data_IF_816715216196
#
_entry.id   IF_816715216196
#
_cell.length_a   1.000
_cell.length_b   1.000
_cell.length_c   1.000
_cell.angle_alpha   90.00
_cell.angle_beta   90.00
_cell.angle_gamma   90.00
#
_symmetry.space_group_name_H-M   'P 1'
#
loop_
_entity.id
_entity.type
_entity.pdbx_description
1 polymer ?
#
# COMPACT_ATOMS: atom_id res chain seq x y z
N UNK A 1 -19.73 40.42 -66.65
CA UNK A 1 -19.75 39.44 -66.06
C UNK A 1 -18.43 39.35 -65.12
N UNK A 2 -18.84 39.86 -64.08
CA UNK A 2 -17.43 39.22 -62.94
C UNK A 2 -17.89 37.84 -62.26
N UNK A 3 -16.95 37.27 -62.40
CA UNK A 3 -16.81 35.79 -61.62
C UNK A 3 -16.30 36.13 -59.99
N UNK A 4 -17.06 36.13 -59.14
CA UNK A 4 -16.61 36.12 -57.98
C UNK A 4 -15.65 34.69 -57.24
N UNK A 5 -14.49 34.34 -57.31
CA UNK A 5 -14.32 32.97 -56.74
C UNK A 5 -14.21 33.71 -55.20
N UNK A 6 -14.78 32.46 -54.76
CA UNK A 6 -15.36 31.98 -53.09
C UNK A 6 -14.06 30.86 -52.74
N UNK A 7 -13.20 31.48 -52.00
CA UNK A 7 -11.78 31.11 -51.11
C UNK A 7 -12.82 30.00 -49.88
N UNK A 8 -12.37 28.77 -50.10
CA UNK A 8 -12.61 27.63 -48.77
C UNK A 8 -11.42 28.45 -48.10
N UNK A 9 -11.25 28.77 -46.63
CA UNK A 9 -10.40 28.51 -45.82
C UNK A 9 -10.25 27.11 -45.06
N UNK A 10 -9.51 26.05 -45.23
CA UNK A 10 -9.76 24.84 -44.27
C UNK A 10 -8.70 25.21 -43.32
N UNK A 11 -9.89 24.83 -42.15
CA UNK A 11 -9.09 25.75 -40.82
C UNK A 11 -8.82 23.93 -40.07
N UNK A 12 -7.78 23.68 -40.06
CA UNK A 12 -6.92 22.45 -39.55
C UNK A 12 -7.12 22.62 -38.28
N UNK A 13 -7.92 22.03 -37.30
CA UNK A 13 -8.01 22.39 -35.95
C UNK A 13 -7.04 21.06 -35.77
N UNK A 14 -5.61 21.35 -35.35
CA UNK A 14 -4.80 20.76 -34.41
C UNK A 14 -5.00 20.25 -33.14
N UNK A 15 -6.45 19.33 -32.61
CA UNK A 15 -6.76 18.65 -31.27
C UNK A 15 -5.16 18.27 -30.64
N UNK A 16 -4.50 19.17 -30.22
CA UNK A 16 -3.48 18.75 -28.90
C UNK A 16 -3.51 17.71 -28.22
N UNK A 17 -3.05 16.61 -28.76
CA UNK A 17 -2.90 15.11 -27.74
C UNK A 17 -2.05 15.67 -26.62
N UNK A 18 -2.46 16.32 -25.58
CA UNK A 18 -2.35 16.44 -24.41
C UNK A 18 -1.44 14.94 -23.95
N UNK A 19 -0.53 14.40 -24.09
CA UNK A 19 -0.18 13.44 -23.30
C UNK A 19 -0.36 13.24 -21.87
N UNK A 20 -1.37 12.77 -21.35
CA UNK A 20 -1.78 12.78 -20.29
C UNK A 20 -0.76 11.50 -19.47
N UNK A 21 0.06 12.73 -18.92
CA UNK A 21 1.40 12.24 -18.14
C UNK A 21 1.06 11.35 -16.81
N UNK A 22 1.53 9.97 -17.13
CA UNK A 22 1.60 9.02 -16.03
C UNK A 22 1.73 9.63 -14.58
N UNK A 23 0.56 9.64 -14.30
CA UNK A 23 0.56 9.85 -12.59
C UNK A 23 2.19 9.23 -12.12
N UNK A 24 2.93 9.94 -10.96
CA UNK A 24 4.11 9.45 -10.43
C UNK A 24 3.77 8.81 -9.63
N UNK A 25 4.65 7.27 -9.83
CA UNK A 25 4.42 6.07 -8.88
C UNK A 25 4.27 6.81 -7.57
N UNK A 26 3.58 5.58 -6.40
CA UNK A 26 3.51 5.91 -4.98
C UNK A 26 4.83 5.12 -4.84
N UNK A 27 5.06 5.44 -3.54
CA UNK A 27 5.83 5.07 -2.77
C UNK A 27 5.06 4.76 -1.04
N UNK A 28 4.18 3.55 -0.46
CA UNK A 28 4.08 3.32 0.63
C UNK A 28 4.78 2.80 1.22
N UNK A 29 5.10 3.25 2.55
CA UNK A 29 5.61 2.42 3.68
C UNK A 29 4.87 2.18 4.67
N UNK A 30 5.01 0.75 5.40
CA UNK A 30 4.15 0.97 6.73
C UNK A 30 5.35 0.58 7.82
N UNK A 31 4.79 1.70 8.60
CA UNK A 31 5.33 1.39 10.22
C UNK A 31 4.95 1.28 11.10
N UNK A 32 5.08 -0.30 11.71
CA UNK A 32 4.53 -0.32 12.98
C UNK A 32 5.11 0.37 14.28
N UNK A 33 3.78 0.17 15.32
CA UNK A 33 4.06 1.01 16.57
C UNK A 33 5.28 0.97 17.57
N UNK A 34 5.97 -0.89 17.15
CA UNK A 34 6.87 -1.14 17.60
C UNK A 34 8.11 -0.80 16.91
N UNK A 35 8.14 0.08 15.89
CA UNK A 35 9.31 0.59 15.17
C UNK A 35 9.38 2.19 15.52
N UNK A 36 8.13 2.68 16.35
CA UNK A 36 8.41 4.33 16.85
C UNK A 36 9.36 5.53 17.33
N UNK A 37 10.42 4.22 17.18
CA UNK A 37 11.66 4.78 17.49
C UNK A 37 12.80 5.51 16.56
N UNK A 38 12.32 4.97 15.32
CA UNK A 38 13.26 5.21 13.81
C UNK A 38 12.64 6.54 13.37
N UNK A 39 11.59 7.20 14.13
CA UNK A 39 10.63 8.44 13.32
C UNK A 39 11.56 9.22 13.02
N UNK A 40 12.50 9.90 14.39
CA UNK A 40 13.41 11.07 14.02
C UNK A 40 14.17 10.76 12.19
N UNK A 41 14.38 9.34 12.51
CA UNK A 41 15.36 9.71 11.05
C UNK A 41 15.16 8.68 10.10
N UNK A 42 13.80 8.28 9.57
CA UNK A 42 12.90 8.21 9.01
C UNK A 42 12.44 8.97 8.04
N UNK A 43 13.33 8.85 6.52
CA UNK A 43 13.51 9.69 5.04
C UNK A 43 12.37 9.76 4.47
N UNK A 44 11.13 10.56 5.17
CA UNK A 44 9.85 10.77 5.07
C UNK A 44 9.47 11.12 3.57
N UNK A 45 10.63 11.86 2.96
CA UNK A 45 10.76 12.74 1.88
C UNK A 45 10.62 11.90 0.58
N UNK A 46 11.27 10.28 1.27
CA UNK A 46 11.55 9.45 0.25
C UNK A 46 10.06 8.50 -0.26
N UNK A 47 8.82 8.81 0.59
CA UNK A 47 7.70 8.15 0.67
C UNK A 47 6.53 9.17 0.26
N UNK A 48 5.52 8.31 -0.42
CA UNK A 48 4.24 9.16 -0.68
C UNK A 48 2.98 8.88 0.41
N UNK A 49 3.24 7.85 0.93
CA UNK A 49 2.34 7.83 2.24
C UNK A 49 3.07 6.87 3.11
N UNK A 50 2.73 7.12 4.45
CA UNK A 50 3.51 6.16 5.96
C UNK A 50 1.87 5.31 5.82
N UNK A 51 1.56 4.14 6.40
CA UNK A 51 0.87 3.42 6.80
C UNK A 51 1.27 3.21 7.89
N UNK A 52 0.72 4.05 9.35
CA UNK A 52 1.37 3.72 10.83
C UNK A 52 0.26 2.81 10.98
N UNK A 53 1.36 1.19 11.63
CA UNK A 53 0.39 0.08 11.81
C UNK A 53 0.66 0.22 13.23
N UNK A 54 -0.44 -0.53 13.61
CA UNK A 54 -2.04 -0.12 13.27
C UNK A 54 -2.65 -0.48 15.04
N UNK A 55 -4.31 -0.53 14.51
CA UNK A 55 -4.88 -0.29 15.76
C UNK A 55 -6.67 -1.48 15.57
N UNK A 56 -6.97 -1.72 16.35
CA UNK A 56 -7.94 -3.30 15.84
C UNK A 56 -9.30 -2.73 16.08
N UNK A 57 -9.76 -2.94 15.26
CA UNK A 57 -11.58 -3.22 15.70
C UNK A 57 -12.08 -4.09 17.07
N UNK A 58 -13.05 -3.56 17.72
CA UNK A 58 -13.73 -4.05 18.65
C UNK A 58 -15.34 -4.73 17.79
N UNK A 59 -15.69 -5.71 18.36
CA UNK A 59 -17.05 -6.46 18.23
C UNK A 59 -18.48 -5.31 18.28
N UNK A 60 -18.53 -4.24 19.43
CA UNK A 60 -19.48 -3.93 19.42
C UNK A 60 -18.88 -1.86 18.51
N UNK A 61 -17.72 -2.25 16.98
CA UNK A 61 -17.40 -1.20 16.32
C UNK A 61 -16.53 0.08 17.23
N UNK A 62 -16.31 -0.33 18.17
CA UNK A 62 -15.17 0.69 19.23
C UNK A 62 -13.80 0.35 18.42
N UNK A 63 -12.77 1.50 18.63
CA UNK A 63 -11.77 1.03 18.29
C UNK A 63 -10.38 0.91 19.39
N UNK A 64 -9.80 -0.21 19.46
CA UNK A 64 -8.68 -0.56 20.18
C UNK A 64 -7.56 0.36 20.04
N UNK A 65 -7.15 1.64 20.10
CA UNK A 65 -5.72 2.16 20.04
C UNK A 65 -4.61 1.97 21.17
N UNK A 66 -4.67 1.15 21.95
CA UNK A 66 -3.90 1.15 23.26
C UNK A 66 -2.00 1.01 22.47
N UNK A 67 -1.98 0.45 21.48
CA UNK A 67 -0.87 0.02 20.32
C UNK A 67 -0.37 2.06 20.14
N UNK A 68 -0.77 2.52 19.96
CA UNK A 68 -0.78 4.05 19.17
C UNK A 68 -0.92 4.98 19.99
N UNK A 69 0.57 5.60 20.39
CA UNK A 69 0.83 6.58 21.54
C UNK A 69 0.21 7.77 20.94
N UNK A 70 -0.48 8.66 21.35
CA UNK A 70 -0.97 10.09 20.46
C UNK A 70 0.04 10.86 20.52
N UNK A 71 1.11 11.05 21.30
CA UNK A 71 1.86 11.88 21.03
C UNK A 71 3.16 11.54 20.10
N UNK A 72 3.16 9.74 19.60
CA UNK A 72 4.19 9.38 18.70
C UNK A 72 3.19 9.59 17.01
N UNK A 73 2.11 9.16 17.39
CA UNK A 73 1.35 9.43 15.82
C UNK A 73 1.33 11.03 15.49
N UNK A 74 1.32 12.17 16.55
CA UNK A 74 1.35 13.82 16.11
C UNK A 74 2.15 14.05 15.78
N UNK A 75 3.78 13.29 15.87
CA UNK A 75 4.94 13.80 15.71
C UNK A 75 5.58 13.05 13.93
N UNK A 76 5.05 12.19 13.97
CA UNK A 76 4.82 11.35 12.74
C UNK A 76 4.23 12.22 11.54
N UNK A 77 2.70 12.66 11.73
CA UNK A 77 1.81 13.87 10.89
C UNK A 77 2.31 14.87 11.00
N UNK A 78 3.40 15.54 12.00
CA UNK A 78 3.94 16.65 11.53
C UNK A 78 5.41 16.63 10.83
N UNK A 79 6.02 15.82 10.50
CA UNK A 79 7.34 15.12 9.85
C UNK A 79 6.58 15.02 9.05
N UNK A 80 6.13 14.46 8.45
CA UNK A 80 5.31 13.66 7.27
C UNK A 80 4.54 14.81 6.38
N UNK A 81 3.78 15.60 7.02
CA UNK A 81 3.16 16.94 6.12
C UNK A 81 4.20 17.40 5.96
N UNK A 82 4.96 18.36 6.70
CA UNK A 82 6.32 18.83 6.10
C UNK A 82 7.17 18.62 5.24
N UNK A 83 6.71 17.71 4.58
CA UNK A 83 7.40 16.99 3.26
C UNK A 83 6.55 16.50 2.51
N UNK A 84 4.96 16.76 2.53
CA UNK A 84 4.17 16.22 1.54
C UNK A 84 4.05 15.02 1.51
N UNK A 85 4.28 13.93 2.42
CA UNK A 85 4.39 12.71 2.61
C UNK A 85 2.77 12.46 3.54
N UNK A 86 1.73 11.53 3.15
CA UNK A 86 0.38 11.29 3.59
C UNK A 86 0.73 10.37 4.79
N UNK A 87 0.03 10.83 6.09
CA UNK A 87 -0.16 9.55 6.80
C UNK A 87 -1.17 8.72 7.25
N UNK A 88 -1.73 7.65 7.01
CA UNK A 88 -2.76 6.76 7.31
C UNK A 88 -2.90 6.09 8.36
N UNK A 89 -3.83 5.44 9.48
CA UNK A 89 -4.10 4.88 9.50
C UNK A 89 -4.34 3.17 9.29
N UNK A 90 -3.63 2.07 10.06
CA UNK A 90 -3.83 0.60 9.29
C UNK A 90 -4.49 0.23 10.70
N UNK A 91 -5.50 -0.52 9.84
CA UNK A 91 -6.57 -1.27 10.84
C UNK A 91 -6.77 -2.55 11.00
N UNK A 92 -6.24 -3.38 11.90
CA UNK A 92 -6.11 -5.12 11.79
C UNK A 92 -4.38 -5.63 11.46
N UNK A 93 -4.47 -6.21 10.48
CA UNK A 93 -3.42 -6.85 9.98
C UNK A 93 -3.03 -8.54 10.92
N UNK A 94 -1.83 -8.71 10.96
CA UNK A 94 -2.01 -10.40 11.38
C UNK A 94 -2.14 -10.77 12.85
N UNK A 95 -2.95 -11.11 13.50
CA UNK A 95 -3.51 -11.22 14.74
C UNK A 95 -4.03 -10.65 15.08
N UNK A 96 -4.65 -9.42 14.40
CA UNK A 96 -5.12 -7.90 14.96
C UNK A 96 -6.75 -7.98 14.49
N UNK A 97 -6.83 -8.99 13.45
CA UNK A 97 -8.46 -8.68 12.77
C UNK A 97 -9.37 -9.39 13.70
N UNK A 98 -8.98 -10.28 14.89
CA UNK A 98 -10.36 -10.86 15.17
C UNK A 98 -11.30 -10.57 15.13
N UNK A 99 -12.04 -9.08 15.36
CA UNK A 99 -12.86 -7.88 15.51
C UNK A 99 -13.56 -7.75 14.60
N UNK A 100 -12.94 -7.73 13.52
CA UNK A 100 -13.60 -7.65 12.18
C UNK A 100 -15.18 -8.27 11.74
N UNK A 101 -14.65 -10.14 12.10
CA UNK A 101 -15.85 -10.62 11.92
C UNK A 101 -17.42 -10.33 12.69
N UNK A 102 -17.51 -10.47 13.93
CA UNK A 102 -18.35 -9.94 14.84
C UNK A 102 -18.67 -8.33 14.73
N UNK A 103 -18.32 -7.44 14.15
CA UNK A 103 -18.59 -6.07 14.42
C UNK A 103 -18.96 -6.34 12.91
N UNK A 104 -18.61 -6.61 11.90
CA UNK A 104 -19.19 -6.53 10.20
C UNK A 104 -20.45 -7.34 10.11
N UNK A 105 -20.73 -8.52 11.14
CA UNK A 105 -21.95 -9.00 11.20
C UNK A 105 -23.11 -8.08 11.76
N UNK A 106 -22.87 -7.42 12.44
CA UNK A 106 -23.35 -6.11 13.00
C UNK A 106 -23.85 -5.11 12.68
N UNK A 107 -24.99 -4.44 12.06
CA UNK A 107 -25.25 -3.43 10.62
C UNK A 107 -24.90 -2.34 12.41
N UNK A 108 -25.57 -2.19 13.74
CA UNK A 108 -25.24 -1.35 14.21
C UNK A 108 -23.76 -0.80 14.51
N UNK A 109 -23.03 -2.02 15.34
CA UNK A 109 -21.49 -1.75 15.40
C UNK A 109 -20.74 -2.08 13.81
N UNK A 110 -21.13 -2.14 12.86
CA UNK A 110 -20.63 -1.65 11.86
C UNK A 110 -20.55 -0.27 11.62
N UNK A 111 -21.89 0.44 11.47
CA UNK A 111 -22.26 1.63 11.64
C UNK A 111 -21.04 2.89 13.00
N UNK A 112 -21.08 2.03 14.19
CA UNK A 112 -20.25 2.31 15.35
C UNK A 112 -18.98 2.93 14.84
N UNK A 113 -18.74 1.60 14.20
CA UNK A 113 -16.96 1.39 13.74
C UNK A 113 -16.63 2.85 12.64
N UNK A 114 -17.74 2.45 11.58
CA UNK A 114 -17.10 3.88 10.10
C UNK A 114 -17.01 5.07 11.00
N UNK A 115 -18.35 5.31 12.02
CA UNK A 115 -18.20 6.76 12.44
C UNK A 115 -16.87 6.89 13.32
N UNK A 116 -16.71 5.89 14.41
CA UNK A 116 -15.35 6.19 15.23
C UNK A 116 -14.24 6.30 14.61
N UNK A 117 -13.97 5.02 13.95
CA UNK A 117 -12.56 5.14 12.56
C UNK A 117 -12.74 6.96 11.49
N UNK A 118 -13.77 7.14 11.14
CA UNK A 118 -13.97 8.22 10.68
C UNK A 118 -13.40 9.45 11.07
N UNK A 119 -14.25 9.27 12.87
CA UNK A 119 -13.54 10.56 13.84
C UNK A 119 -12.14 10.46 13.72
N UNK A 120 -11.75 9.23 14.34
CA UNK A 120 -10.10 9.35 14.41
C UNK A 120 -9.29 9.66 13.64
N UNK A 121 -9.65 9.26 12.52
CA UNK A 121 -8.90 9.94 10.97
C UNK A 121 -8.71 11.37 11.55
N UNK A 122 -9.86 11.87 11.05
CA UNK A 122 -10.02 13.76 11.14
C UNK A 122 -9.31 14.01 12.48
N UNK A 123 -9.51 13.41 13.60
CA UNK A 123 -8.68 14.14 15.07
C UNK A 123 -7.44 14.28 14.75
N UNK A 124 -6.92 13.06 14.24
CA UNK A 124 -5.31 13.05 14.47
C UNK A 124 -5.02 13.34 12.92
N UNK A 125 -5.81 14.27 12.07
CA UNK A 125 -5.36 14.97 10.77
C UNK A 125 -4.74 13.75 10.00
N UNK A 126 -5.40 12.45 10.13
CA UNK A 126 -4.70 11.28 8.89
C UNK A 126 -5.20 11.50 7.44
N UNK A 127 -4.46 10.93 6.19
CA UNK A 127 -5.43 11.45 5.12
C UNK A 127 -6.22 10.01 4.63
N UNK A 128 -6.26 9.38 5.41
CA UNK A 128 -7.18 8.18 5.24
C UNK A 128 -7.19 6.85 6.27
N UNK A 129 -7.17 6.11 5.84
CA UNK A 129 -7.50 4.62 6.60
C UNK A 129 -6.95 3.47 5.60
N UNK A 130 -6.42 2.52 5.81
CA UNK A 130 -5.80 1.22 5.39
C UNK A 130 -6.54 0.41 5.78
N UNK A 131 -7.09 -0.75 5.15
CA UNK A 131 -7.94 -1.82 6.24
C UNK A 131 -6.91 -3.15 5.75
N UNK A 132 -6.62 -3.94 7.07
CA UNK A 132 -5.91 -4.80 6.83
C UNK A 132 -6.52 -5.86 7.65
N UNK A 133 -7.92 -6.81 6.61
CA UNK A 133 -8.30 -7.85 7.35
C UNK A 133 -7.72 -9.19 6.89
N UNK A 134 -7.26 -9.94 7.72
CA UNK A 134 -6.52 -11.06 7.57
C UNK A 134 -6.83 -12.37 8.45
N UNK A 135 -7.84 -13.16 7.88
CA UNK A 135 -8.73 -12.90 6.61
C UNK A 135 -10.16 -12.83 6.31
N UNK A 136 -10.88 -12.41 5.91
CA UNK A 136 -12.19 -12.83 5.61
C UNK A 136 -12.11 -14.13 5.40
N UNK A 137 -13.17 -14.99 5.99
CA UNK A 137 -13.43 -16.65 5.84
C UNK A 137 -14.94 -16.99 5.63
N UNK A 138 -14.89 -17.45 4.25
CA UNK A 138 -16.43 -17.75 4.23
C UNK A 138 -17.28 -16.76 2.97
N UNK A 139 -18.17 -16.85 2.98
CA UNK A 139 -18.99 -15.91 1.51
C UNK A 139 -19.76 -15.35 2.55
N UNK A 140 -19.73 -15.11 4.19
CA UNK A 140 -20.75 -14.18 5.04
C UNK A 140 -19.85 -13.17 5.68
N UNK A 141 -18.61 -13.82 5.96
CA UNK A 141 -17.83 -12.57 6.14
C UNK A 141 -16.78 -11.63 5.14
N UNK A 142 -16.92 -12.39 3.70
CA UNK A 142 -16.77 -11.72 2.76
C UNK A 142 -17.74 -10.69 2.17
N UNK A 143 -18.84 -11.27 2.23
CA UNK A 143 -20.00 -10.50 1.92
C UNK A 143 -19.67 -8.52 3.02
N UNK A 144 -20.21 -9.08 3.92
CA UNK A 144 -19.58 -8.26 5.48
C UNK A 144 -18.69 -7.54 5.09
N UNK A 145 -17.65 -7.82 4.80
CA UNK A 145 -16.07 -7.05 4.25
C UNK A 145 -16.90 -5.70 3.26
N UNK A 146 -17.85 -6.56 1.99
CA UNK A 146 -17.67 -5.61 1.31
C UNK A 146 -18.73 -4.45 1.31
N UNK A 147 -19.44 -5.04 2.67
CA UNK A 147 -20.26 -3.43 2.87
C UNK A 147 -19.68 -2.80 3.75
N UNK A 148 -18.54 -2.69 4.78
CA UNK A 148 -17.82 -2.45 5.62
C UNK A 148 -17.41 -1.43 4.69
N UNK A 149 -16.18 -1.54 3.90
CA UNK A 149 -15.71 -1.10 2.49
C UNK A 149 -16.55 0.00 1.96
N UNK A 150 -17.83 -0.44 1.75
CA UNK A 150 -18.84 0.61 0.47
C UNK A 150 -18.85 1.81 1.60
N UNK A 151 -19.60 0.88 2.94
CA UNK A 151 -19.92 2.01 4.26
C UNK A 151 -18.57 3.49 4.72
N UNK A 152 -17.67 2.77 5.09
CA UNK A 152 -16.29 3.84 4.81
C UNK A 152 -15.72 4.80 3.99
N UNK A 153 -15.94 3.58 2.84
CA UNK A 153 -15.67 4.76 1.71
C UNK A 153 -17.16 6.39 1.28
N UNK A 154 -17.92 5.73 1.36
CA UNK A 154 -19.63 6.53 1.82
C UNK A 154 -19.13 8.19 3.15
N UNK A 155 -18.95 7.19 3.85
CA UNK A 155 -18.26 8.45 4.84
C UNK A 155 -16.92 9.11 4.72
N UNK A 156 -15.76 8.53 4.56
CA UNK A 156 -14.73 9.21 4.11
C UNK A 156 -14.70 10.28 2.52
N UNK A 157 -15.56 10.17 1.73
CA UNK A 157 -15.69 11.16 0.62
C UNK A 157 -16.09 12.54 1.32
N UNK A 158 -17.12 12.63 1.81
CA UNK A 158 -17.19 14.35 2.40
C UNK A 158 -15.80 15.14 2.71
N UNK A 159 -15.37 14.05 3.47
CA UNK A 159 -13.81 14.52 4.29
C UNK A 159 -12.53 14.43 3.25
N UNK A 160 -13.08 14.06 1.78
CA UNK A 160 -11.62 13.56 0.78
C UNK A 160 -10.52 13.06 1.63
N UNK A 161 -10.88 11.95 2.40
CA UNK A 161 -10.46 10.79 2.58
C UNK A 161 -10.09 9.55 2.13
N UNK A 162 -9.10 8.69 2.33
CA UNK A 162 -8.31 7.56 1.48
C UNK A 162 -8.91 6.37 2.14
N UNK A 163 -9.41 5.28 1.47
CA UNK A 163 -9.47 4.28 1.79
C UNK A 163 -8.50 2.95 1.14
N UNK A 164 -7.49 2.57 1.44
CA UNK A 164 -6.77 1.52 1.36
C UNK A 164 -6.84 0.29 1.78
N UNK A 165 -6.40 -0.95 1.11
CA UNK A 165 -7.39 -1.71 1.59
C UNK A 165 -5.52 -2.58 1.43
N UNK A 166 -4.49 -3.40 2.49
CA UNK A 166 -3.48 -4.56 2.16
C UNK A 166 -5.02 -5.86 1.87
N UNK A 167 -4.19 -6.62 0.78
CA UNK A 167 -5.03 -7.27 0.07
C UNK A 167 -4.04 -8.79 0.19
N UNK A 168 -4.26 -9.93 0.29
CA UNK A 168 -3.67 -11.07 0.09
C UNK A 168 -3.62 -11.68 -1.61
N UNK A 169 -2.32 -11.72 -1.81
CA UNK A 169 -1.85 -12.21 -3.19
C UNK A 169 -3.00 -13.00 -3.89
N UNK A 170 -3.78 -14.07 -3.09
CA UNK A 170 -4.82 -14.72 -4.27
C UNK A 170 -5.82 -14.41 -4.45
N UNK A 171 -5.85 -13.09 -4.10
CA UNK A 171 -7.46 -12.26 -4.96
C UNK A 171 -8.49 -12.41 -4.32
N UNK A 172 -9.26 -12.67 -3.34
CA UNK A 172 -10.39 -13.56 -3.18
C UNK A 172 -11.42 -12.42 -2.42
N UNK A 173 -11.05 -12.05 -1.66
CA UNK A 173 -11.73 -11.42 -0.46
C UNK A 173 -12.25 -10.26 -0.68
N UNK A 174 -12.57 -9.18 -2.36
CA UNK A 174 -13.15 -7.99 -2.51
C UNK A 174 -13.60 -8.47 -4.13
N UNK A 175 -15.02 -8.14 -4.06
CA UNK A 175 -15.74 -8.34 -4.75
C UNK A 175 -15.47 -7.69 -5.89
N UNK A 176 -15.89 -7.81 -7.27
CA UNK A 176 -15.61 -6.46 -8.55
C UNK A 176 -16.06 -5.36 -8.16
N UNK A 177 -18.07 -5.73 -7.75
CA UNK A 177 -18.97 -4.41 -7.11
C UNK A 177 -18.19 -3.27 -6.40
N UNK A 178 -17.17 -3.83 -5.39
CA UNK A 178 -16.73 -3.17 -4.28
C UNK A 178 -15.61 -2.14 -4.68
N UNK A 179 -14.79 -2.69 -5.80
CA UNK A 179 -13.63 -2.14 -6.12
C UNK A 179 -13.33 -0.61 -6.24
N UNK A 180 -14.84 0.02 -6.97
CA UNK A 180 -14.75 1.18 -7.26
C UNK A 180 -14.47 2.18 -5.76
N UNK A 181 -15.00 1.64 -4.91
CA UNK A 181 -14.96 2.34 -3.61
C UNK A 181 -13.21 1.87 -2.79
N UNK A 182 -12.62 1.33 -2.98
CA UNK A 182 -11.23 1.60 -2.72
C UNK A 182 -10.37 2.19 -3.63
N UNK A 183 -9.63 2.97 -3.19
CA UNK A 183 -8.39 3.83 -3.69
C UNK A 183 -7.17 2.91 -4.12
N UNK A 184 -6.90 1.97 -3.21
CA UNK A 184 -5.45 1.48 -3.65
C UNK A 184 -5.77 0.10 -2.96
N UNK A 185 -5.20 -0.71 -3.57
CA UNK A 185 -4.95 -2.24 -3.14
C UNK A 185 -3.43 -2.63 -3.05
N UNK A 186 -3.12 -2.45 -1.67
CA UNK A 186 -1.88 -3.10 -1.46
C UNK A 186 -1.72 -4.29 -1.58
N UNK A 187 -1.22 -4.74 -2.25
CA UNK A 187 -1.15 -6.23 -2.38
C UNK A 187 0.05 -6.72 -1.95
N UNK A 188 0.09 -7.58 -1.04
CA UNK A 188 0.74 -8.47 -0.10
C UNK A 188 1.76 -9.56 -0.71
N UNK A 189 2.50 -9.60 -1.54
CA UNK A 189 3.19 -10.03 -2.56
C UNK A 189 4.46 -10.81 -2.15
N UNK A 190 4.30 -11.63 -0.88
CA UNK A 190 5.12 -11.91 0.17
C UNK A 190 4.38 -13.12 0.46
N UNK A 191 5.28 -13.41 1.56
CA UNK A 191 5.14 -15.20 2.61
C UNK A 191 4.37 -16.06 1.75
N UNK A 192 4.72 -16.02 0.31
CA UNK A 192 4.47 -17.04 -0.21
C UNK A 192 4.85 -18.68 -0.38
N UNK A 193 5.51 -18.95 0.35
CA UNK A 193 6.03 -20.04 1.25
C UNK A 193 7.94 -20.09 0.71
N UNK A 194 8.33 -20.77 0.33
CA UNK A 194 9.93 -20.59 0.18
C UNK A 194 10.35 -20.80 -1.47
N UNK A 195 10.85 -19.64 -1.88
CA UNK A 195 11.48 -18.87 -1.41
C UNK A 195 10.06 -18.28 -1.29
N UNK A 196 9.72 -17.02 -0.28
CA UNK A 196 8.50 -16.15 0.29
C UNK A 196 8.41 -15.51 -0.57
N UNK A 197 9.04 -14.98 -1.47
CA UNK A 197 8.84 -13.25 -2.25
C UNK A 197 9.51 -13.13 -3.69
N UNK A 198 9.80 -14.69 -4.41
CA UNK A 198 9.86 -14.69 -5.58
C UNK A 198 9.10 -13.50 -6.73
N UNK A 199 10.06 -13.06 -7.80
CA UNK A 199 9.35 -12.31 -8.35
C UNK A 199 8.29 -12.65 -9.28
N UNK A 200 8.49 -14.13 -10.09
CA UNK A 200 7.01 -14.74 -10.41
C UNK A 200 5.92 -14.88 -9.69
N UNK A 201 6.02 -14.74 -8.26
CA UNK A 201 5.27 -15.04 -7.33
C UNK A 201 4.50 -13.49 -7.56
N UNK A 202 5.28 -12.67 -7.39
CA UNK A 202 4.30 -11.32 -7.29
C UNK A 202 3.84 -11.13 -8.43
N UNK A 203 4.56 -11.27 -9.63
CA UNK A 203 3.66 -10.98 -10.82
C UNK A 203 2.42 -11.89 -11.12
N UNK A 204 2.22 -13.71 -10.79
CA UNK A 204 1.08 -13.94 -10.23
C UNK A 204 -0.03 -13.11 -9.25
N UNK A 205 0.34 -12.85 -8.14
CA UNK A 205 -0.18 -12.51 -7.26
C UNK A 205 -0.77 -10.86 -7.36
N UNK A 206 -0.30 -10.17 -8.66
CA UNK A 206 -0.56 -9.02 -9.51
C UNK A 206 -1.46 -9.67 -10.52
N UNK A 207 -1.68 -10.34 -11.03
CA UNK A 207 -2.34 -11.02 -11.77
C UNK A 207 -3.98 -11.75 -11.75
N UNK A 208 -3.64 -11.83 -10.29
CA UNK A 208 -4.77 -12.54 -9.59
C UNK A 208 -6.26 -11.36 -9.79
N UNK A 209 -5.25 -10.02 -9.01
CA UNK A 209 -6.16 -8.90 -9.04
C UNK A 209 -6.68 -8.27 -9.99
N UNK A 210 -5.88 -8.29 -11.22
CA UNK A 210 -5.96 -7.90 -12.66
C UNK A 210 -7.57 -8.79 -13.15
N UNK A 211 -7.49 -10.06 -12.91
CA UNK A 211 -8.36 -11.21 -13.54
C UNK A 211 -9.53 -10.45 -12.65
N UNK A 212 -9.67 -9.89 -11.70
CA UNK A 212 -11.26 -9.54 -10.86
C UNK A 212 -11.13 -8.08 -11.24
N UNK A 213 -10.82 -7.87 -12.24
CA UNK A 213 -10.94 -6.15 -12.84
C UNK A 213 -10.24 -4.65 -12.05
N UNK A 214 -9.75 -5.26 -11.27
CA UNK A 214 -8.86 -4.02 -10.36
C UNK A 214 -8.09 -3.40 -11.20
N UNK A 215 -8.44 -2.42 -11.39
CA UNK A 215 -7.57 -1.40 -12.19
C UNK A 215 -5.97 -1.22 -12.10
N UNK A 216 -5.08 -1.18 -12.99
CA UNK A 216 -3.37 -0.86 -13.03
C UNK A 216 -3.07 0.51 -11.97
N UNK A 217 -4.14 1.09 -12.05
CA UNK A 217 -3.38 2.61 -12.11
C UNK A 217 -4.41 2.40 -9.85
N UNK A 218 -4.67 1.43 -9.62
CA UNK A 218 -4.94 1.37 -8.06
C UNK A 218 -4.20 0.33 -7.53
N UNK A 219 -3.69 -0.54 -7.94
CA UNK A 219 -2.66 -2.02 -7.53
C UNK A 219 -1.30 -1.39 -7.27
N UNK A 220 -0.64 -1.76 -5.94
CA UNK A 220 0.42 -1.63 -5.61
C UNK A 220 1.23 -2.37 -5.05
N UNK A 221 2.33 -2.96 -5.50
CA UNK A 221 2.85 -4.17 -5.13
C UNK A 221 3.94 -3.78 -3.94
N UNK A 222 3.73 -4.80 -2.95
CA UNK A 222 3.88 -5.05 -2.02
C UNK A 222 5.58 -5.75 -2.01
N UNK A 223 6.67 -5.23 -1.37
CA UNK A 223 8.09 -5.47 -1.43
C UNK A 223 8.62 -5.90 0.15
N UNK A 224 9.07 -6.83 0.50
CA UNK A 224 9.45 -6.64 1.87
C UNK A 224 10.87 -6.45 1.53
N UNK A 225 11.47 -6.09 2.66
CA UNK A 225 12.37 -5.83 3.37
C UNK A 225 12.94 -6.62 4.55
N UNK A 226 12.73 -7.74 4.41
CA UNK A 226 12.46 -9.33 5.44
C UNK A 226 12.86 -10.42 4.64
N UNK A 227 13.87 -11.43 4.99
CA UNK A 227 13.73 -12.79 4.74
C UNK A 227 12.89 -13.62 5.15
N UNK A 228 12.61 -14.45 4.84
CA UNK A 228 12.20 -15.90 5.71
C UNK A 228 13.70 -17.38 5.33
N UNK A 229 13.59 -18.13 6.27
CA UNK A 229 14.11 -19.53 6.15
C UNK A 229 13.08 -20.64 5.75
N UNK A 230 13.44 -21.68 5.67
CA UNK A 230 12.78 -22.85 5.23
C UNK A 230 11.79 -23.25 6.55
N UNK A 231 12.12 -22.77 8.39
CA UNK A 231 11.23 -23.05 9.10
C UNK A 231 10.41 -21.86 9.38
N UNK A 232 10.25 -20.51 8.59
CA UNK A 232 9.41 -20.01 8.06
C UNK A 232 9.79 -18.43 9.77
N UNK A 233 10.95 -18.67 9.97
CA UNK A 233 11.74 -17.78 11.02
C UNK A 233 11.97 -16.42 9.77
N UNK A 234 11.73 -15.22 10.81
CA UNK A 234 12.11 -14.08 9.24
C UNK A 234 13.12 -13.24 10.21
N UNK A 235 13.90 -12.69 9.24
CA UNK A 235 15.29 -11.49 10.09
C UNK A 235 15.09 -10.88 8.95
N UNK A 236 15.20 -9.15 9.49
CA UNK A 236 15.28 -8.28 8.58
C UNK A 236 16.24 -7.93 7.38
N UNK A 237 16.14 -7.06 6.81
CA UNK A 237 17.23 -7.11 5.86
C UNK A 237 18.51 -6.65 6.59
N UNK A 238 18.51 -5.51 7.29
CA UNK A 238 19.67 -4.70 7.83
C UNK A 238 20.42 -6.63 8.54
N UNK A 239 19.60 -7.16 9.27
CA UNK A 239 20.26 -8.17 10.32
C UNK A 239 20.66 -8.89 9.01
N UNK A 240 20.02 -9.59 8.07
CA UNK A 240 20.50 -10.21 6.92
C UNK A 240 21.95 -9.51 6.38
N UNK A 241 22.22 -8.45 6.20
CA UNK A 241 23.12 -7.53 5.67
C UNK A 241 24.28 -8.04 6.69
N UNK A 242 24.14 -7.76 7.65
CA UNK A 242 24.98 -7.70 8.60
C UNK A 242 26.03 -8.83 9.14
N UNK A 243 24.77 -9.79 9.29
CA UNK A 243 25.88 -11.21 9.65
C UNK A 243 26.39 -11.85 8.33
N UNK A 244 25.47 -11.71 7.04
CA UNK A 244 26.08 -12.69 6.02
C UNK A 244 27.21 -12.21 4.92
N UNK A 245 26.39 -10.32 5.05
CA UNK A 245 27.07 -9.34 3.41
C UNK A 245 26.61 -10.11 2.10
N UNK A 246 25.51 -10.01 2.00
CA UNK A 246 25.17 -11.01 1.02
C UNK A 246 25.76 -10.26 -0.46
N UNK A 247 26.21 -10.67 -2.03
CA UNK A 247 26.70 -9.90 -2.95
C UNK A 247 24.85 -9.22 -3.18
N UNK A 248 25.35 -8.23 -4.26
CA UNK A 248 24.19 -7.22 -4.65
C UNK A 248 22.99 -8.00 -5.05
N UNK A 249 23.55 -9.21 -5.96
CA UNK A 249 23.02 -9.70 -6.67
C UNK A 249 21.92 -10.99 -6.04
N UNK A 250 22.37 -11.21 -4.70
CA UNK A 250 22.10 -12.81 -4.02
C UNK A 250 19.99 -12.40 -3.32
N UNK A 251 19.28 -13.36 -3.63
CA UNK A 251 18.33 -13.45 -2.99
C UNK A 251 18.04 -14.27 -1.88
N UNK A 252 19.82 -14.62 -1.27
CA UNK A 252 19.63 -16.42 -0.57
C UNK A 252 21.12 -15.84 0.37
N UNK A 253 21.09 -15.78 1.29
CA UNK A 253 21.94 -15.67 2.59
C UNK A 253 21.54 -16.09 3.77
N UNK A 254 22.56 -17.33 4.07
CA UNK A 254 22.49 -17.44 5.47
C UNK A 254 21.03 -18.83 5.93
N UNK A 255 20.75 -19.23 4.77
CA UNK A 255 19.43 -19.93 4.36
C UNK A 255 18.06 -19.02 4.23
N UNK A 256 18.55 -17.64 4.46
CA UNK A 256 17.02 -16.79 4.70
C UNK A 256 16.90 -16.21 2.68
N UNK A 257 15.44 -16.52 2.54
CA UNK A 257 15.23 -15.90 1.15
C UNK A 257 15.20 -14.41 1.20
N UNK A 258 15.27 -13.81 1.16
CA UNK A 258 14.89 -12.17 0.40
C UNK A 258 15.01 -11.45 -0.26
N UNK A 259 14.38 -10.31 -1.01
CA UNK A 259 14.70 -9.73 -1.84
C UNK A 259 16.03 -8.47 -1.96
N UNK A 260 16.81 -8.78 -2.76
CA UNK A 260 18.08 -8.20 -2.71
C UNK A 260 18.11 -7.11 -3.61
N UNK A 261 19.00 -6.09 -3.48
CA UNK A 261 18.91 -5.01 -4.74
C UNK A 261 18.57 -5.29 -5.70
N UNK A 262 19.28 -6.64 -6.63
CA UNK A 262 18.44 -6.41 -8.04
C UNK A 262 16.87 -6.79 -8.16
N UNK A 263 16.83 -7.57 -7.39
CA UNK A 263 14.97 -7.89 -7.18
C UNK A 263 14.25 -6.99 -6.80
N UNK A 264 14.78 -6.17 -5.63
CA UNK A 264 13.85 -4.90 -5.26
C UNK A 264 13.74 -4.07 -6.66
N UNK A 265 14.79 -3.71 -7.35
CA UNK A 265 14.84 -3.10 -8.57
C UNK A 265 13.97 -3.81 -9.54
N UNK A 266 13.86 -5.06 -10.33
CA UNK A 266 13.33 -5.52 -11.20
C UNK A 266 12.21 -5.15 -10.68
N UNK A 267 11.77 -5.64 -9.85
CA UNK A 267 10.31 -5.23 -9.25
C UNK A 267 9.20 -3.80 -9.14
N UNK A 268 10.63 -2.53 -8.76
CA UNK A 268 10.24 -1.81 -9.16
C UNK A 268 9.90 -0.95 -10.35
N UNK A 269 10.58 -1.66 -11.18
CA UNK A 269 10.86 -1.37 -12.76
C UNK A 269 9.59 -1.95 -13.54
N UNK A 270 9.31 -3.37 -13.19
CA UNK A 270 8.03 -3.91 -13.52
C UNK A 270 6.58 -2.96 -13.30
N UNK A 271 6.34 -2.49 -11.89
CA UNK A 271 5.63 -1.49 -11.35
C UNK A 271 5.30 -0.28 -12.82
N UNK A 272 6.49 0.22 -12.84
CA UNK A 272 6.72 1.13 -13.48
C UNK A 272 6.23 1.20 -15.38
N UNK A 273 6.86 -0.01 -15.65
CA UNK A 273 6.42 -1.06 -17.02
C UNK A 273 4.91 -1.12 -16.78
N UNK A 274 4.36 -1.16 -16.54
CA UNK A 274 3.35 -2.09 -16.42
C UNK A 274 2.11 -0.92 -15.83
N UNK A 275 2.82 0.39 -15.40
CA UNK A 275 1.99 1.39 -14.93
C UNK A 275 1.01 1.02 -13.84
N UNK A 276 1.53 0.30 -12.55
CA UNK A 276 0.71 0.13 -11.97
C UNK A 276 1.00 1.41 -10.65
N UNK A 277 0.10 1.39 -9.75
CA UNK A 277 -0.09 2.61 -8.78
C UNK A 277 1.25 2.93 -8.15
N UNK A 278 1.60 2.10 -8.01
CA UNK A 278 3.48 2.16 -7.21
C UNK A 278 3.77 0.99 -6.34
N UNK A 279 4.52 0.88 -5.54
CA UNK A 279 4.96 0.07 -4.38
C UNK A 279 4.47 0.49 -3.36
N UNK A 280 4.25 -0.59 -2.25
CA UNK A 280 4.34 -0.80 -0.95
C UNK A 280 5.20 -1.54 -0.38
N UNK A 281 5.70 -1.73 0.98
CA UNK A 281 6.73 -1.73 1.65
C UNK A 281 6.73 -2.56 3.15
N UNK A 282 6.93 -3.18 3.41
CA UNK A 282 7.12 -4.02 4.62
C UNK A 282 7.59 -4.20 5.08
N UNK A 283 8.47 -4.16 6.22
CA UNK A 283 8.13 -2.74 6.82
C UNK A 283 9.21 -1.82 6.79
N UNK A 284 9.17 -0.52 6.87
CA UNK A 284 10.16 0.67 7.22
C UNK A 284 11.14 0.44 8.15
N UNK A 285 10.77 -0.32 9.18
CA UNK A 285 12.34 -0.59 10.41
C UNK A 285 13.30 -1.65 9.72
N UNK A 286 13.01 -2.30 9.13
CA UNK A 286 13.87 -3.16 7.99
C UNK A 286 14.87 -3.21 6.91
N UNK A 287 14.95 -2.02 6.97
CA UNK A 287 15.68 -1.46 5.88
C UNK A 287 17.36 -1.41 6.32
N UNK A 288 18.16 -1.89 5.20
CA UNK A 288 19.28 -1.42 5.45
C UNK A 288 19.75 -0.09 5.97
N UNK A 289 20.99 -0.25 7.21
CA UNK A 289 21.41 1.50 6.76
C UNK A 289 22.25 1.78 6.16
N UNK A 290 22.70 2.92 5.49
CA UNK A 290 23.10 3.76 4.65
C UNK A 290 23.24 3.15 3.47
N UNK A 291 24.02 2.49 2.46
CA UNK A 291 23.76 2.06 1.28
C UNK A 291 24.63 0.50 1.37
N UNK A 292 23.41 -0.42 1.03
CA UNK A 292 22.79 -0.07 0.10
C UNK A 292 20.92 -0.32 0.80
N UNK A 293 20.50 0.95 0.71
CA UNK A 293 18.79 0.93 1.55
C UNK A 293 18.23 0.64 0.11
N UNK A 294 17.25 -0.03 0.43
CA UNK A 294 16.16 -0.76 -0.31
C UNK A 294 15.35 0.59 -0.93
N UNK A 295 15.03 1.38 0.33
CA UNK A 295 13.93 2.28 -0.48
C UNK A 295 14.55 3.41 -0.86
N UNK A 296 15.88 4.08 -0.92
CA UNK A 296 17.04 4.70 -1.60
C UNK A 296 16.80 4.03 -3.31
N UNK A 297 16.80 2.38 -3.14
CA UNK A 297 17.08 1.77 -4.57
C UNK A 297 15.57 2.21 -5.31
N UNK A 298 14.42 2.03 -4.05
CA UNK A 298 13.10 1.99 -5.05
C UNK A 298 13.28 3.63 -5.75
N UNK A 299 13.36 4.50 -4.81
CA UNK A 299 13.42 6.11 -5.58
C UNK A 299 14.29 5.81 -6.66
N UNK A 300 15.42 5.62 -6.47
CA UNK A 300 16.37 5.38 -7.35
C UNK A 300 15.90 4.85 -8.61
N UNK A 301 15.73 3.90 -8.64
CA UNK A 301 15.08 3.12 -9.93
C UNK A 301 13.39 4.06 -10.72
N UNK A 302 12.83 4.43 -9.83
CA UNK A 302 11.72 5.53 -10.06
C UNK A 302 12.82 6.73 -10.91
N UNK A 303 13.13 7.23 -10.19
CA UNK A 303 14.08 8.39 -10.80
C UNK A 303 14.54 8.20 -12.05
N UNK A 304 15.44 7.02 -12.47
CA UNK A 304 15.58 6.71 -13.50
C UNK A 304 14.88 6.47 -14.93
N UNK A 305 13.37 6.26 -14.64
CA UNK A 305 12.34 6.18 -15.81
C UNK A 305 12.70 7.73 -16.65
N UNK A 306 12.84 7.38 -18.16
CA UNK A 306 13.00 8.82 -19.10
C UNK A 306 11.67 9.17 -18.75
N UNK A 307 11.43 10.55 -19.13
CA UNK A 307 10.01 11.69 -18.95
C UNK A 307 9.08 11.33 -19.94
#
# INVERSE_FOLDING_TARGET
MQVTGLRLALLVLFAGLSALQAAKPVVVGYLPHYRASIIDKLPVEQLTDIIYFSISPKADGSLNTASVKPGVLKKLTQRAHAKNTRVHICVGGWNLSGGFAPMTANAQARGAFVHNLTTYVRTHKLQGADIDWEHPKGETEIANYQKLLVELKRAFVPHRLWLTAAVAGWGRHIKPTTIPFIDRFHVMAYDQGTPHAPFDGALKDLLNWETQKVPKAKLVLGLPFYGRNAQGTAATYAEILQRHRPKPTADLAGGFHFNGPATIRRKTAYVLQQQLAGVMIWELGQDGPGNPSLLRLVNQTIAAQPK
#
